data_IF_704235077513
#
_entry.id   IF_704235077513
#
_cell.length_a   1.000
_cell.length_b   1.000
_cell.length_c   1.000
_cell.angle_alpha   90.00
_cell.angle_beta   90.00
_cell.angle_gamma   90.00
#
_symmetry.space_group_name_H-M   'P 1'
#
loop_
_entity.id
_entity.type
_entity.pdbx_description
1 polymer ?
#
# COMPACT_ATOMS: atom_id res chain seq x y z
N UNK A 1 74.33 48.50 -10.22
CA UNK A 1 75.12 48.46 -11.24
C UNK A 1 73.45 48.92 -12.46
N UNK A 2 73.25 50.19 -12.93
CA UNK A 2 72.49 50.40 -14.09
C UNK A 2 71.24 50.41 -14.26
N UNK A 3 70.08 51.13 -13.88
CA UNK A 3 70.02 51.93 -15.00
C UNK A 3 68.68 51.39 -16.20
N UNK A 4 67.73 52.39 -16.06
CA UNK A 4 67.04 53.16 -17.00
C UNK A 4 65.77 52.83 -18.14
N UNK A 5 64.74 52.69 -18.28
CA UNK A 5 64.19 54.41 -18.68
C UNK A 5 62.48 54.33 -18.86
N UNK A 6 62.38 55.13 -18.46
CA UNK A 6 60.99 55.66 -19.49
C UNK A 6 60.28 55.21 -20.50
N UNK A 7 58.71 55.25 -20.76
CA UNK A 7 58.23 55.92 -21.53
C UNK A 7 56.75 56.07 -20.99
N UNK A 8 56.10 57.05 -21.08
CA UNK A 8 54.56 56.93 -20.85
C UNK A 8 53.96 57.11 -22.13
N UNK A 9 52.50 56.51 -22.11
CA UNK A 9 52.15 57.10 -23.42
C UNK A 9 50.44 56.52 -22.93
N UNK A 10 49.85 57.68 -22.55
CA UNK A 10 48.58 58.10 -22.49
C UNK A 10 47.54 57.79 -23.66
N UNK A 11 46.24 56.81 -23.35
CA UNK A 11 45.11 56.66 -24.71
C UNK A 11 44.67 56.56 -24.17
N UNK A 12 43.54 57.30 -24.50
CA UNK A 12 42.50 57.60 -23.88
C UNK A 12 41.53 56.51 -23.94
N UNK A 13 40.29 56.30 -22.73
CA UNK A 13 39.86 55.03 -22.58
C UNK A 13 38.34 55.50 -22.74
N UNK A 14 37.70 54.92 -24.45
CA UNK A 14 36.58 55.32 -24.76
C UNK A 14 35.57 54.57 -23.63
N UNK A 15 34.72 54.87 -22.73
CA UNK A 15 33.76 54.25 -21.90
C UNK A 15 32.68 54.09 -23.13
N UNK A 16 32.33 52.50 -23.57
CA UNK A 16 31.70 51.80 -24.12
C UNK A 16 30.51 51.60 -23.04
N UNK A 17 29.78 52.46 -22.48
CA UNK A 17 28.35 51.72 -22.03
C UNK A 17 27.21 51.10 -22.97
N UNK A 18 27.56 50.02 -22.62
CA UNK A 18 26.70 48.90 -23.36
C UNK A 18 25.65 48.68 -21.85
N UNK A 19 24.30 49.69 -22.17
CA UNK A 19 23.08 49.82 -22.03
C UNK A 19 22.41 48.62 -22.25
N UNK A 20 22.65 47.63 -21.25
CA UNK A 20 21.83 46.60 -21.58
C UNK A 20 20.59 46.77 -21.31
N UNK A 21 19.42 47.19 -22.83
CA UNK A 21 18.49 47.36 -22.58
C UNK A 21 17.25 45.91 -22.25
N UNK A 22 17.23 45.92 -20.94
CA UNK A 22 16.40 44.85 -20.00
C UNK A 22 15.20 45.47 -20.62
N UNK A 23 14.64 44.38 -21.32
CA UNK A 23 13.03 44.55 -21.99
C UNK A 23 12.57 44.53 -20.61
N UNK A 24 11.60 45.67 -20.12
CA UNK A 24 11.04 46.16 -19.09
C UNK A 24 9.82 45.55 -19.28
N UNK A 25 9.91 44.79 -18.30
CA UNK A 25 8.33 43.49 -17.70
C UNK A 25 7.62 44.26 -17.17
N UNK A 26 6.46 44.14 -17.28
CA UNK A 26 5.47 44.70 -16.94
C UNK A 26 4.27 43.56 -15.88
N UNK A 27 4.72 43.63 -14.67
CA UNK A 27 3.51 42.80 -13.54
C UNK A 27 2.13 43.38 -13.80
N UNK A 28 0.80 42.32 -13.88
CA UNK A 28 -0.16 42.65 -13.74
C UNK A 28 -0.86 41.85 -12.86
N UNK A 29 -1.10 42.07 -11.53
CA UNK A 29 -2.15 41.45 -10.61
C UNK A 29 -2.93 42.15 -9.50
N UNK A 30 -4.11 40.82 -8.98
CA UNK A 30 -5.16 41.88 -8.77
C UNK A 30 -5.06 41.76 -7.01
N UNK A 31 -5.22 42.81 -5.97
CA UNK A 31 -4.89 42.38 -4.56
C UNK A 31 -6.53 42.51 -4.20
N UNK A 32 -6.19 41.63 -2.89
CA UNK A 32 -7.36 41.46 -1.82
C UNK A 32 -8.52 42.35 -1.79
N UNK A 33 -8.78 43.39 -2.46
CA UNK A 33 -9.77 44.22 -2.31
C UNK A 33 -10.12 44.41 -4.22
N UNK A 34 -9.82 43.36 -5.03
CA UNK A 34 -10.27 42.83 -6.18
C UNK A 34 -9.59 44.36 -7.10
N UNK A 35 -8.72 44.97 -6.12
CA UNK A 35 -8.05 46.24 -7.53
C UNK A 35 -6.84 45.29 -8.15
N UNK A 36 -6.82 46.18 -9.34
CA UNK A 36 -5.87 45.62 -10.57
C UNK A 36 -4.31 46.66 -10.54
N UNK A 37 -3.51 46.14 -10.16
CA UNK A 37 -1.76 47.10 -10.15
C UNK A 37 -0.99 46.20 -11.07
N UNK A 38 -0.24 47.55 -11.95
CA UNK A 38 0.59 47.39 -12.34
C UNK A 38 1.48 47.86 -12.25
N UNK A 39 2.98 47.03 -12.03
CA UNK A 39 4.18 47.70 -12.15
C UNK A 39 5.09 46.72 -12.72
N UNK A 40 6.98 47.61 -12.51
CA UNK A 40 8.02 46.50 -12.79
C UNK A 40 8.55 45.52 -12.17
N UNK A 41 8.02 45.74 -10.65
CA UNK A 41 8.51 44.86 -9.66
C UNK A 41 7.25 44.40 -9.24
N UNK A 42 7.09 42.88 -9.04
CA UNK A 42 5.86 42.33 -8.14
C UNK A 42 6.21 42.05 -6.57
N UNK A 43 5.71 42.81 -5.71
CA UNK A 43 5.74 42.13 -4.43
C UNK A 43 5.85 41.22 -3.78
N UNK A 44 6.68 40.71 -3.06
CA UNK A 44 6.77 39.48 -2.35
C UNK A 44 5.76 38.54 -1.77
N UNK A 45 4.63 39.20 -1.52
CA UNK A 45 3.52 38.75 -1.23
C UNK A 45 2.36 38.05 -2.45
N UNK A 46 2.21 38.84 -3.67
CA UNK A 46 1.93 38.38 -4.24
C UNK A 46 2.59 37.64 -5.68
N UNK A 47 3.72 36.82 -5.17
CA UNK A 47 4.69 36.10 -5.93
C UNK A 47 3.87 34.43 -6.55
N UNK A 48 3.15 34.31 -5.19
CA UNK A 48 2.41 32.89 -5.40
C UNK A 48 1.01 33.44 -5.57
N UNK A 49 0.46 34.20 -5.81
CA UNK A 49 -1.05 34.39 -6.52
C UNK A 49 -1.27 34.58 -7.98
N UNK A 50 -2.00 34.40 -8.86
CA UNK A 50 -2.24 34.79 -10.16
C UNK A 50 -1.73 36.36 -10.66
N UNK A 51 -0.99 36.14 -11.58
CA UNK A 51 -0.17 37.31 -11.94
C UNK A 51 0.31 37.07 -13.74
N UNK A 52 -0.27 38.26 -14.24
CA UNK A 52 0.43 38.07 -15.64
C UNK A 52 1.72 38.92 -15.96
N UNK A 53 2.56 38.48 -16.51
CA UNK A 53 3.46 39.14 -17.01
C UNK A 53 3.01 39.76 -18.05
N UNK A 54 3.48 41.02 -18.77
CA UNK A 54 3.30 41.93 -19.72
C UNK A 54 4.52 42.50 -20.51
N UNK A 55 4.45 42.81 -21.45
CA UNK A 55 5.42 43.68 -22.81
C UNK A 55 4.82 44.74 -22.31
N UNK A 56 6.08 45.79 -22.68
CA UNK A 56 5.87 47.12 -22.84
C UNK A 56 4.81 47.50 -23.70
N UNK A 57 4.45 46.94 -24.45
CA UNK A 57 2.77 46.96 -25.39
C UNK A 57 1.90 46.32 -24.94
N UNK A 58 1.95 45.66 -23.83
CA UNK A 58 0.86 45.33 -22.98
C UNK A 58 -0.03 43.95 -23.39
N UNK A 59 1.52 43.16 -24.07
CA UNK A 59 0.97 41.93 -24.42
C UNK A 59 1.05 40.64 -23.25
N UNK A 60 0.52 40.02 -23.49
CA UNK A 60 0.42 38.73 -22.22
C UNK A 60 1.99 37.79 -22.74
N UNK A 61 3.03 37.96 -22.10
CA UNK A 61 4.10 37.51 -22.32
C UNK A 61 3.78 36.19 -21.23
N UNK A 62 3.44 36.05 -20.05
CA UNK A 62 3.43 34.53 -19.42
C UNK A 62 2.01 35.05 -18.39
N UNK A 63 1.43 34.16 -18.59
CA UNK A 63 -0.12 33.91 -16.95
C UNK A 63 0.76 32.98 -15.93
N UNK A 64 1.00 34.13 -15.00
CA UNK A 64 0.84 32.57 -13.82
C UNK A 64 -0.19 32.56 -12.74
N UNK A 65 -0.88 31.48 -13.07
CA UNK A 65 -1.80 31.39 -12.33
C UNK A 65 -1.76 30.56 -10.78
N UNK A 66 -2.12 31.12 -9.79
CA UNK A 66 -2.28 30.77 -8.22
C UNK A 66 -2.28 29.31 -8.04
N UNK A 67 -1.45 28.56 -7.72
CA UNK A 67 -1.49 27.75 -7.27
C UNK A 67 -2.78 26.97 -6.41
N UNK A 68 -3.68 26.24 -6.56
CA UNK A 68 -4.88 25.73 -6.10
C UNK A 68 -4.16 25.68 -4.59
N UNK A 69 -5.37 26.17 -3.55
CA UNK A 69 -5.18 26.00 -1.82
C UNK A 69 -4.62 24.57 -1.89
N UNK A 70 -3.86 24.47 -0.83
CA UNK A 70 -3.23 23.56 -0.53
C UNK A 70 -4.07 21.96 -0.34
N UNK A 71 -5.33 23.01 0.23
CA UNK A 71 -6.57 21.61 0.68
C UNK A 71 -7.53 21.10 -0.67
N UNK A 72 -7.34 21.68 -1.62
CA UNK A 72 -7.77 21.96 -2.99
C UNK A 72 -7.10 20.65 -3.25
N UNK A 73 -5.73 21.04 -3.71
CA UNK A 73 -4.85 20.18 -4.15
C UNK A 73 -4.88 18.67 -3.44
N UNK A 74 -4.82 18.63 -2.30
CA UNK A 74 -4.95 17.29 -1.57
C UNK A 74 -6.25 16.49 -1.77
N UNK A 75 -7.13 17.35 -1.98
CA UNK A 75 -8.63 16.49 -2.42
C UNK A 75 -8.49 16.13 -3.94
N UNK A 76 -8.31 16.71 -4.75
CA UNK A 76 -8.07 16.42 -5.91
C UNK A 76 -6.57 15.15 -6.15
N UNK A 77 -5.84 14.99 -5.21
CA UNK A 77 -4.90 13.93 -4.76
C UNK A 77 -5.76 12.52 -4.54
N UNK A 78 -6.06 12.97 -3.33
CA UNK A 78 -7.16 12.10 -2.74
C UNK A 78 -8.15 11.32 -3.88
N UNK A 79 -8.73 11.99 -4.45
CA UNK A 79 -9.78 12.07 -5.67
C UNK A 79 -9.17 11.00 -7.00
N UNK A 80 -7.57 11.14 -7.21
CA UNK A 80 -6.92 10.79 -8.12
C UNK A 80 -6.76 9.13 -7.45
N UNK A 81 -6.33 9.17 -6.40
CA UNK A 81 -5.40 8.27 -5.81
C UNK A 81 -6.89 7.10 -5.23
N UNK A 82 -7.94 7.69 -5.36
CA UNK A 82 -9.31 6.37 -5.28
C UNK A 82 -10.05 6.24 -6.61
N UNK A 83 -9.43 6.76 -7.62
CA UNK A 83 -9.71 6.72 -8.78
C UNK A 83 -9.19 5.41 -9.50
N UNK A 84 -7.47 5.35 -9.08
CA UNK A 84 -6.12 4.74 -9.92
C UNK A 84 -6.83 3.36 -8.84
N UNK A 85 -7.41 3.22 -7.67
CA UNK A 85 -7.44 2.30 -6.54
C UNK A 85 -8.55 1.37 -7.42
N UNK A 86 -9.50 2.04 -8.06
CA UNK A 86 -10.85 1.35 -8.11
C UNK A 86 -10.71 0.99 -9.85
N UNK A 87 -9.96 1.37 -10.34
CA UNK A 87 -9.72 1.02 -11.91
C UNK A 87 -8.40 -0.15 -11.64
N UNK A 88 -7.97 -0.38 -11.00
CA UNK A 88 -6.92 -1.56 -10.38
C UNK A 88 -7.77 -2.66 -9.84
N UNK A 89 -8.47 -2.36 -9.02
CA UNK A 89 -9.66 -3.22 -8.32
C UNK A 89 -10.62 -4.07 -9.91
N UNK A 90 -11.07 -2.92 -10.39
CA UNK A 90 -12.18 -3.37 -11.72
C UNK A 90 -10.86 -4.01 -12.64
N UNK A 91 -9.21 -3.56 -13.12
CA UNK A 91 -9.13 -4.64 -14.11
C UNK A 91 -8.72 -6.15 -12.70
N UNK A 92 -8.56 -6.19 -11.99
CA UNK A 92 -8.42 -7.20 -11.19
C UNK A 92 -9.31 -8.28 -11.33
N UNK A 93 -10.62 -7.44 -10.47
CA UNK A 93 -11.93 -8.48 -10.53
C UNK A 93 -11.73 -9.25 -12.48
N UNK A 94 -12.36 -8.05 -13.47
CA UNK A 94 -12.31 -8.77 -14.66
C UNK A 94 -10.84 -9.97 -14.95
N UNK A 95 -9.93 -9.95 -14.63
CA UNK A 95 -8.93 -10.47 -14.72
C UNK A 95 -9.45 -11.93 -13.91
N UNK A 96 -9.74 -11.98 -13.24
CA UNK A 96 -9.91 -13.57 -12.48
C UNK A 96 -11.45 -14.01 -12.87
N UNK A 97 -12.31 -12.85 -13.11
CA UNK A 97 -13.54 -13.48 -14.07
C UNK A 97 -13.07 -14.48 -15.49
N UNK A 98 -12.41 -13.44 -16.07
CA UNK A 98 -11.72 -14.33 -17.53
C UNK A 98 -11.05 -15.70 -16.98
N UNK A 99 -10.10 -15.47 -16.05
CA UNK A 99 -9.19 -16.96 -15.52
C UNK A 99 -10.64 -17.85 -14.65
N UNK A 100 -11.29 -17.78 -14.15
CA UNK A 100 -12.49 -18.54 -14.00
C UNK A 100 -13.25 -19.43 -15.05
N UNK A 101 -13.94 -18.42 -15.79
CA UNK A 101 -14.50 -18.95 -17.42
C UNK A 101 -13.27 -20.09 -18.22
N UNK A 102 -11.83 -19.66 -18.25
CA UNK A 102 -11.46 -19.95 -19.05
C UNK A 102 -10.69 -21.42 -18.34
N UNK A 103 -10.62 -21.07 -17.29
CA UNK A 103 -10.45 -22.69 -16.03
C UNK A 103 -11.49 -23.67 -16.35
N UNK A 104 -12.69 -23.26 -15.83
CA UNK A 104 -13.59 -24.44 -15.75
C UNK A 104 -14.94 -24.03 -17.07
N UNK A 105 -15.25 -25.28 -17.12
CA UNK A 105 -16.77 -25.30 -18.08
C UNK A 105 -17.66 -25.44 -17.20
N UNK A 106 -17.88 -26.32 -16.22
CA UNK A 106 -18.78 -26.17 -15.55
C UNK A 106 -18.61 -26.32 -13.61
N UNK A 107 -19.61 -25.97 -12.99
CA UNK A 107 -19.80 -25.53 -11.80
C UNK A 107 -19.07 -27.19 -11.05
N UNK A 108 -19.26 -28.62 -11.64
CA UNK A 108 -18.68 -29.60 -10.94
C UNK A 108 -17.43 -29.49 -11.02
N UNK A 109 -16.58 -29.19 -12.57
CA UNK A 109 -15.03 -28.88 -12.39
C UNK A 109 -14.58 -28.30 -11.41
N UNK A 110 -15.19 -27.27 -10.71
CA UNK A 110 -14.73 -26.67 -9.49
C UNK A 110 -14.99 -26.95 -8.43
N UNK A 111 -16.01 -27.74 -7.72
CA UNK A 111 -16.34 -29.14 -7.09
C UNK A 111 -14.78 -29.97 -7.44
N UNK A 112 -14.59 -30.52 -7.83
CA UNK A 112 -13.67 -31.49 -8.06
C UNK A 112 -12.19 -30.93 -7.79
N UNK A 113 -11.97 -29.38 -8.69
CA UNK A 113 -10.83 -28.48 -7.98
C UNK A 113 -10.60 -28.30 -6.35
N UNK A 114 -11.78 -28.02 -6.09
CA UNK A 114 -11.86 -27.50 -4.54
C UNK A 114 -11.20 -28.92 -3.52
N UNK A 115 -12.43 -30.08 -4.43
CA UNK A 115 -12.39 -31.68 -3.32
C UNK A 115 -9.83 -31.78 -3.68
N UNK A 116 -9.31 -31.52 -4.64
CA UNK A 116 -8.52 -32.55 -4.54
C UNK A 116 -7.48 -31.10 -4.36
N UNK A 117 -8.07 -29.93 -4.17
CA UNK A 117 -6.95 -28.66 -2.57
C UNK A 117 -7.51 -29.16 -1.31
N UNK A 118 -8.41 -30.09 -1.43
CA UNK A 118 -9.07 -30.01 0.11
C UNK A 118 -8.32 -31.51 0.78
N UNK A 119 -7.33 -32.45 -0.18
CA UNK A 119 -6.66 -33.77 0.15
C UNK A 119 -6.07 -33.60 1.00
N UNK A 120 -4.66 -32.56 0.89
CA UNK A 120 -3.74 -32.53 1.64
C UNK A 120 -3.89 -31.86 3.38
N UNK A 121 -4.52 -30.48 3.11
CA UNK A 121 -5.11 -30.20 5.12
C UNK A 121 -5.96 -31.10 5.19
N UNK A 122 -7.18 -32.11 4.77
CA UNK A 122 -7.77 -33.07 5.34
C UNK A 122 -6.60 -34.16 5.32
N UNK A 123 -5.96 -34.77 4.90
CA UNK A 123 -4.97 -35.84 5.14
C UNK A 123 -4.21 -35.27 6.66
N UNK A 124 -3.66 -34.03 6.71
CA UNK A 124 -2.94 -33.92 7.63
C UNK A 124 -3.86 -33.80 9.12
N UNK A 125 -5.30 -33.30 9.10
CA UNK A 125 -5.89 -33.57 10.04
C UNK A 125 -6.28 -34.84 10.20
N UNK A 126 -6.82 -35.82 9.73
CA UNK A 126 -6.63 -37.17 10.03
C UNK A 126 -5.46 -37.73 10.52
N UNK A 127 -4.35 -37.23 10.40
CA UNK A 127 -2.62 -37.74 11.04
C UNK A 127 -2.57 -37.05 12.75
N UNK A 128 -3.45 -35.36 12.44
CA UNK A 128 -2.66 -34.98 13.89
C UNK A 128 -3.74 -35.54 14.71
N UNK A 129 -5.48 -35.68 14.17
CA UNK A 129 -6.16 -36.23 15.34
C UNK A 129 -5.58 -37.13 16.24
N UNK A 130 -5.56 -38.16 15.78
CA UNK A 130 -5.12 -39.49 16.56
C UNK A 130 -3.78 -38.96 18.04
N UNK A 131 -2.71 -38.10 17.35
CA UNK A 131 -1.82 -38.18 17.64
C UNK A 131 -2.14 -36.97 19.08
N UNK A 132 -3.08 -35.94 18.68
CA UNK A 132 -3.87 -35.23 19.70
C UNK A 132 -4.19 -35.56 20.87
N UNK A 133 -5.14 -36.46 20.48
CA UNK A 133 -5.88 -37.91 21.63
C UNK A 133 -5.15 -38.52 22.49
N UNK A 134 -3.57 -38.92 21.90
CA UNK A 134 -2.67 -39.32 22.73
C UNK A 134 -2.10 -38.82 23.44
N UNK A 135 -1.87 -37.32 23.15
CA UNK A 135 -1.20 -36.76 24.19
C UNK A 135 -2.10 -36.05 25.35
N UNK A 136 -3.40 -36.10 24.66
CA UNK A 136 -4.19 -35.09 25.76
C UNK A 136 -4.13 -36.36 27.25
N UNK A 137 -4.61 -37.94 26.58
CA UNK A 137 -4.86 -38.49 27.37
C UNK A 137 -3.11 -38.77 28.33
N UNK A 138 -2.32 -38.64 27.63
CA UNK A 138 -0.86 -38.66 28.42
C UNK A 138 -0.74 -37.72 29.66
N UNK A 139 -1.48 -35.98 29.28
CA UNK A 139 -1.12 -35.15 29.54
C UNK A 139 -1.95 -35.52 31.36
N UNK A 140 -3.26 -36.06 31.10
CA UNK A 140 -4.41 -36.25 31.83
C UNK A 140 -3.58 -36.96 32.89
N UNK A 141 -3.09 -38.31 32.18
CA UNK A 141 -2.52 -39.58 33.75
C UNK A 141 -1.45 -38.89 34.30
N UNK A 142 -0.82 -37.58 33.70
CA UNK A 142 0.54 -37.03 34.91
C UNK A 142 -0.13 -35.85 35.32
N UNK A 143 -1.45 -35.57 34.88
CA UNK A 143 -2.20 -34.23 36.00
C UNK A 143 -2.98 -35.79 37.05
N UNK A 144 -3.22 -36.59 36.87
CA UNK A 144 -4.26 -37.35 37.64
C UNK A 144 -2.52 -38.50 38.75
N UNK A 145 -1.42 -38.33 38.26
CA UNK A 145 -0.64 -38.95 39.17
C UNK A 145 -0.03 -37.29 39.73
N UNK A 146 0.03 -36.34 39.43
CA UNK A 146 1.03 -35.31 40.06
C UNK A 146 -0.64 -34.69 41.30
N UNK A 147 -2.05 -34.85 41.57
CA UNK A 147 -2.48 -34.70 42.11
C UNK A 147 -2.78 -35.51 43.37
N UNK A 148 -2.32 -36.92 42.88
CA UNK A 148 -2.24 -38.24 43.93
C UNK A 148 -1.07 -37.71 44.94
N UNK A 149 -0.20 -37.10 44.66
CA UNK A 149 1.31 -36.50 45.56
C UNK A 149 0.68 -35.59 46.72
N UNK A 150 -0.59 -34.10 45.85
CA UNK A 150 -0.89 -33.44 46.41
C UNK A 150 -2.06 -33.91 48.08
N UNK A 151 -2.83 -34.78 47.32
CA UNK A 151 -3.53 -35.17 47.92
C UNK A 151 -3.24 -36.04 48.96
N UNK A 152 -2.09 -36.74 48.95
CA UNK A 152 -1.06 -37.44 50.23
C UNK A 152 -0.26 -36.31 51.09
N UNK A 153 -0.17 -35.19 51.03
CA UNK A 153 0.27 -34.02 51.27
C UNK A 153 1.95 -34.15 51.10
N UNK A 154 1.84 -35.10 49.84
CA UNK A 154 3.51 -35.14 49.35
C UNK A 154 4.08 -33.74 48.51
N UNK A 155 5.01 -33.57 47.96
CA UNK A 155 5.66 -32.53 47.64
C UNK A 155 5.27 -33.33 45.94
N UNK A 156 5.12 -33.06 44.82
CA UNK A 156 5.20 -33.13 43.79
C UNK A 156 6.17 -32.95 42.96
N UNK A 157 7.39 -34.58 42.67
CA UNK A 157 8.50 -34.73 42.11
C UNK A 157 8.99 -33.81 41.18
N UNK A 158 9.87 -33.18 41.15
CA UNK A 158 10.53 -32.26 39.73
C UNK A 158 10.25 -32.70 38.47
N UNK A 159 11.04 -34.09 38.29
CA UNK A 159 11.05 -35.03 37.05
C UNK A 159 9.75 -34.66 36.78
N UNK A 160 7.96 -35.13 37.61
CA UNK A 160 6.99 -35.37 37.13
C UNK A 160 6.35 -33.63 36.39
N UNK A 161 6.39 -32.78 37.40
CA UNK A 161 6.75 -31.21 37.05
C UNK A 161 6.86 -30.98 34.92
N UNK A 162 8.10 -31.80 35.48
CA UNK A 162 8.93 -31.22 33.83
C UNK A 162 8.28 -32.02 32.72
N UNK A 163 7.82 -33.44 32.94
CA UNK A 163 7.23 -33.98 31.92
C UNK A 163 5.97 -33.35 31.92
N UNK A 164 5.21 -32.78 33.02
CA UNK A 164 4.00 -31.96 32.62
C UNK A 164 3.75 -30.80 31.82
N UNK A 165 4.69 -30.18 31.98
CA UNK A 165 4.96 -28.77 31.32
C UNK A 165 5.59 -29.65 29.58
N UNK A 166 6.17 -30.47 29.72
CA UNK A 166 6.66 -30.87 28.00
C UNK A 166 5.28 -31.35 27.60
N UNK A 167 4.49 -32.30 28.39
CA UNK A 167 3.29 -32.57 27.97
C UNK A 167 2.37 -31.66 27.12
N UNK A 168 2.13 -30.54 28.34
CA UNK A 168 0.97 -29.36 27.52
C UNK A 168 1.55 -28.66 26.48
N UNK A 169 3.28 -28.32 26.29
CA UNK A 169 3.79 -27.71 25.60
C UNK A 169 3.22 -28.69 24.10
N UNK A 170 3.56 -30.20 23.79
CA UNK A 170 3.09 -30.59 23.19
C UNK A 170 1.74 -30.69 22.57
N UNK A 171 0.54 -30.92 23.41
CA UNK A 171 -0.35 -30.65 23.13
C UNK A 171 -1.06 -29.08 22.96
N UNK A 172 -0.05 -27.93 22.88
CA UNK A 172 -0.32 -26.89 22.51
C UNK A 172 0.28 -26.69 21.05
N UNK A 173 0.77 -27.50 20.84
CA UNK A 173 1.86 -27.68 19.57
C UNK A 173 0.99 -28.07 18.42
N UNK A 174 0.18 -29.13 18.80
CA UNK A 174 -0.64 -30.25 17.89
C UNK A 174 -1.53 -29.62 17.69
N UNK A 175 -2.71 -28.84 18.87
CA UNK A 175 -3.49 -27.81 18.91
C UNK A 175 -3.52 -27.21 17.89
N UNK A 176 -2.20 -25.83 18.10
CA UNK A 176 -2.33 -25.15 17.04
C UNK A 176 -1.96 -25.85 15.21
N UNK A 177 -1.09 -27.04 15.21
CA UNK A 177 -0.95 -27.67 13.89
C UNK A 177 -2.69 -27.67 13.33
N UNK A 178 -3.48 -28.34 14.12
CA UNK A 178 -4.78 -28.93 14.13
C UNK A 178 -5.59 -27.43 13.68
N UNK A 179 -5.46 -26.59 14.16
CA UNK A 179 -6.16 -25.27 14.18
C UNK A 179 -5.64 -24.62 12.49
N UNK A 180 -4.99 -24.42 12.54
CA UNK A 180 -4.10 -24.28 11.06
C UNK A 180 -4.51 -24.68 10.08
N UNK A 181 -4.62 -26.21 10.12
CA UNK A 181 -5.09 -27.30 9.15
C UNK A 181 -6.66 -26.93 8.63
N UNK A 182 -7.08 -26.97 9.71
CA UNK A 182 -8.56 -26.59 9.55
C UNK A 182 -8.95 -25.29 9.49
N UNK A 183 -8.36 -24.22 9.49
CA UNK A 183 -8.71 -22.93 9.01
C UNK A 183 -8.16 -22.58 7.32
N UNK A 184 -6.68 -23.56 6.62
CA UNK A 184 -6.63 -23.82 5.59
C UNK A 184 -7.49 -24.57 4.49
N UNK A 185 -8.04 -25.50 5.31
CA UNK A 185 -9.50 -26.25 4.88
C UNK A 185 -10.83 -25.17 4.71
N UNK A 186 -11.21 -24.30 5.69
CA UNK A 186 -11.86 -23.61 5.45
C UNK A 186 -11.97 -22.43 4.57
N UNK A 187 -10.29 -21.84 4.50
CA UNK A 187 -10.08 -20.24 3.39
C UNK A 187 -10.37 -21.29 2.04
N UNK A 188 -10.22 -22.99 1.48
CA UNK A 188 -10.21 -23.44 0.88
C UNK A 188 -11.39 -23.16 0.35
N UNK A 189 -12.30 -24.09 1.08
CA UNK A 189 -13.78 -24.19 0.78
C UNK A 189 -14.56 -22.75 0.59
N UNK A 190 -14.21 -21.56 1.10
CA UNK A 190 -14.91 -19.80 1.29
C UNK A 190 -14.53 -19.80 -0.42
N UNK A 191 -13.25 -20.16 -0.84
CA UNK A 191 -12.91 -19.55 -1.72
C UNK A 191 -13.28 -20.20 -3.02
N UNK A 192 -13.46 -21.38 -2.93
CA UNK A 192 -14.18 -22.49 -4.33
C UNK A 192 -15.57 -22.25 -4.29
N UNK A 193 -16.33 -21.91 -2.67
CA UNK A 193 -17.76 -21.58 -2.63
C UNK A 193 -17.98 -20.42 -3.60
N UNK A 194 -17.16 -19.35 -3.09
CA UNK A 194 -17.19 -17.98 -3.91
C UNK A 194 -16.75 -17.88 -5.50
N UNK A 195 -15.99 -18.89 -5.74
CA UNK A 195 -15.79 -19.20 -7.62
C UNK A 195 -16.93 -19.59 -7.97
N UNK A 196 -17.67 -20.60 -7.43
CA UNK A 196 -18.94 -21.20 -7.76
C UNK A 196 -19.77 -20.43 -7.81
N UNK A 197 -20.29 -19.30 -7.37
CA UNK A 197 -21.16 -18.66 -7.12
C UNK A 197 -20.95 -17.41 -8.24
N UNK A 198 -19.95 -16.99 -8.58
CA UNK A 198 -19.42 -16.09 -9.32
C UNK A 198 -19.05 -16.42 -10.64
N UNK A 199 -18.29 -17.76 -11.21
CA UNK A 199 -18.84 -18.47 -12.29
C UNK A 199 -20.27 -18.80 -12.75
N UNK A 200 -21.25 -18.80 -12.33
CA UNK A 200 -22.94 -19.00 -12.45
C UNK A 200 -23.28 -17.24 -12.42
N UNK A 201 -23.32 -16.35 -11.76
CA UNK A 201 -22.78 -15.21 -12.84
C UNK A 201 -22.62 -14.79 -13.44
N UNK A 202 -21.49 -15.23 -14.30
CA UNK A 202 -20.94 -14.85 -15.53
C UNK A 202 -21.42 -15.79 -16.36
N UNK A 203 -21.61 -17.30 -16.46
CA UNK A 203 -22.36 -17.88 -17.04
C UNK A 203 -23.82 -17.56 -17.41
N UNK A 204 -24.77 -17.25 -16.70
CA UNK A 204 -25.69 -16.40 -16.62
C UNK A 204 -26.17 -15.24 -17.57
N UNK A 205 -24.78 -14.43 -17.02
CA UNK A 205 -25.00 -13.21 -17.76
C UNK A 205 -24.24 -13.54 -19.34
N UNK A 206 -23.71 -14.78 -19.77
CA UNK A 206 -23.73 -14.78 -21.62
C UNK A 206 -24.40 -15.60 -21.68
N UNK A 207 -25.02 -16.08 -21.12
CA UNK A 207 -26.61 -16.97 -22.14
C UNK A 207 -27.98 -16.21 -22.10
N UNK A 208 -28.11 -14.84 -21.50
CA UNK A 208 -29.16 -13.62 -21.65
C UNK A 208 -28.44 -12.61 -23.36
N UNK A 209 -27.80 -13.05 -23.62
CA UNK A 209 -27.27 -11.91 -24.88
C UNK A 209 -27.64 -12.82 -26.05
#
# INVERSE_FOLDING_TARGET
>A
MKSHIFIALAATLALATSGASGAAKLYKWVDEKGQVHYSESMPPEYKDKSSTELDKRGRVLRKNEAAPPVETARLDDDALVRKRLEEKRLYQQRRRDSALINTYTTEAEIDIARDRNLALPMQAIKGIEPRLKAAWARLEALKSQSESFTKAGKPVPEALKEDLAMQEREVAQLEGEMRAKQTEATNIREKFDADKIRFRELTSLASNK
#
